data_IF_508525119959
#
_entry.id   IF_508525119959
#
_cell.length_a   1.000
_cell.length_b   1.000
_cell.length_c   1.000
_cell.angle_alpha   90.00
_cell.angle_beta   90.00
_cell.angle_gamma   90.00
#
_symmetry.space_group_name_H-M   'P 1'
#
loop_
_entity.id
_entity.type
_entity.pdbx_description
1 polymer ?
#
# COMPACT_ATOMS: atom_id res chain seq x y z
N UNK A 1 10.51 10.28 19.00
CA UNK A 1 11.74 9.56 20.19
C UNK A 1 12.25 10.26 20.72
N UNK A 2 12.54 9.15 21.98
CA UNK A 2 13.94 9.04 22.77
C UNK A 2 14.63 9.57 22.47
N UNK A 3 15.57 9.05 21.13
CA UNK A 3 16.56 9.16 20.21
C UNK A 3 16.39 8.38 19.23
N UNK A 4 17.13 9.64 18.03
CA UNK A 4 17.33 9.36 16.40
C UNK A 4 18.72 9.73 16.16
N UNK A 5 18.86 8.44 15.47
CA UNK A 5 19.98 8.77 14.51
C UNK A 5 20.23 8.53 12.97
N UNK A 6 20.89 9.08 12.37
CA UNK A 6 20.79 9.42 10.95
C UNK A 6 22.24 8.93 10.70
N UNK A 7 22.51 7.93 9.31
CA UNK A 7 23.60 7.79 8.48
C UNK A 7 23.14 8.05 7.34
N UNK A 8 23.82 8.80 6.28
CA UNK A 8 23.48 8.53 5.32
C UNK A 8 24.78 8.32 4.41
N UNK A 9 24.75 7.90 3.25
CA UNK A 9 26.23 7.14 2.44
C UNK A 9 25.61 7.66 1.26
N UNK A 10 26.10 8.76 0.41
CA UNK A 10 25.86 9.43 -0.99
C UNK A 10 27.03 8.78 -1.95
N UNK A 11 27.70 7.60 -1.49
CA UNK A 11 28.71 7.49 -2.62
C UNK A 11 29.77 7.83 -2.57
N UNK A 12 30.54 8.75 -2.04
CA UNK A 12 31.29 9.51 -1.81
C UNK A 12 31.81 9.82 -0.06
N UNK A 13 30.78 10.05 0.26
CA UNK A 13 31.17 10.58 2.08
C UNK A 13 30.26 9.48 2.57
N UNK A 14 30.35 9.50 4.03
CA UNK A 14 29.02 8.83 5.11
C UNK A 14 29.32 9.96 6.48
N UNK A 15 27.87 10.73 6.54
CA UNK A 15 27.12 11.47 7.16
C UNK A 15 26.53 10.69 8.04
N UNK A 16 26.45 11.44 9.54
CA UNK A 16 25.93 11.47 10.42
C UNK A 16 25.74 12.04 11.31
N UNK A 17 24.48 12.28 12.31
CA UNK A 17 23.42 12.95 13.00
C UNK A 17 23.05 12.64 14.15
N UNK A 18 22.56 12.61 15.25
CA UNK A 18 22.13 12.17 15.97
C UNK A 18 21.34 13.13 17.17
N UNK A 19 20.03 13.09 17.17
CA UNK A 19 18.89 13.53 17.99
C UNK A 19 18.14 13.51 19.50
N UNK A 20 18.45 13.64 20.37
CA UNK A 20 17.31 13.38 21.31
C UNK A 20 16.09 14.07 21.59
N UNK A 21 15.04 13.59 21.60
CA UNK A 21 13.90 14.45 21.84
C UNK A 21 13.65 15.84 20.57
N UNK A 22 14.22 14.99 19.31
CA UNK A 22 14.04 16.42 18.38
C UNK A 22 15.17 17.46 18.23
N UNK A 23 16.16 17.04 19.47
CA UNK A 23 17.55 18.44 19.80
C UNK A 23 18.50 17.75 18.80
N UNK A 24 19.33 18.32 17.70
CA UNK A 24 20.53 18.18 17.65
C UNK A 24 21.34 17.99 18.92
N UNK A 25 21.83 16.66 19.16
CA UNK A 25 22.78 16.45 20.23
C UNK A 25 24.48 17.18 20.06
N UNK A 26 24.61 17.13 18.27
CA UNK A 26 26.09 17.80 18.12
C UNK A 26 25.89 18.41 16.61
N UNK A 27 26.66 19.27 15.70
CA UNK A 27 26.84 19.12 14.23
C UNK A 27 26.52 17.71 13.36
N UNK A 28 26.19 18.37 12.06
CA UNK A 28 26.24 17.06 11.38
C UNK A 28 27.65 16.80 11.17
N UNK A 29 28.26 15.31 10.91
CA UNK A 29 29.73 14.56 11.35
C UNK A 29 29.72 13.87 9.43
N UNK A 30 30.85 14.62 8.89
CA UNK A 30 31.20 13.90 8.24
C UNK A 30 32.55 12.75 8.73
N UNK A 31 32.00 11.46 8.96
CA UNK A 31 32.62 10.46 9.28
C UNK A 31 33.81 9.24 8.30
N UNK A 32 33.75 9.83 7.08
CA UNK A 32 34.54 9.32 6.45
C UNK A 32 34.43 9.34 4.82
N UNK A 33 34.85 8.95 3.85
CA UNK A 33 34.52 8.25 2.46
C UNK A 33 33.91 6.77 2.54
N UNK A 34 33.46 6.82 1.30
CA UNK A 34 32.42 5.65 1.53
C UNK A 34 31.83 5.48 -0.60
N UNK A 35 31.78 4.21 -0.86
CA UNK A 35 31.45 3.78 -2.00
C UNK A 35 30.12 3.53 -1.97
N UNK A 36 29.44 3.19 -0.78
CA UNK A 36 27.88 2.81 -0.55
C UNK A 36 27.21 4.37 -0.92
N UNK A 37 25.65 3.97 -1.27
CA UNK A 37 24.51 4.91 -0.91
C UNK A 37 23.21 4.32 -0.30
N UNK A 38 23.04 5.01 0.63
CA UNK A 38 21.48 4.87 1.11
C UNK A 38 21.72 5.45 2.42
N UNK A 39 20.46 5.01 3.25
CA UNK A 39 20.18 5.99 4.20
C UNK A 39 19.64 4.49 5.36
N UNK A 40 20.53 4.84 6.72
CA UNK A 40 20.25 4.18 7.67
C UNK A 40 19.53 5.38 9.06
N UNK A 41 18.46 4.85 9.28
CA UNK A 41 17.53 5.54 10.35
C UNK A 41 17.53 4.18 11.78
N UNK A 42 17.70 4.84 12.88
CA UNK A 42 17.86 3.81 13.79
C UNK A 42 17.41 4.97 15.11
N UNK A 43 16.29 4.45 15.77
CA UNK A 43 15.44 5.40 16.78
C UNK A 43 14.94 4.24 17.68
N UNK A 44 14.72 5.03 18.83
CA UNK A 44 13.92 4.28 20.17
C UNK A 44 12.71 5.34 20.30
N UNK A 45 11.46 4.60 20.51
CA UNK A 45 9.87 5.02 20.74
C UNK A 45 10.28 5.73 22.39
N UNK A 46 9.90 7.25 22.86
CA UNK A 46 9.48 8.09 23.72
C UNK A 46 8.84 7.49 24.64
N UNK A 47 8.49 7.04 25.78
CA UNK A 47 7.56 6.22 26.75
C UNK A 47 6.93 7.55 27.25
N UNK A 48 7.57 8.60 27.35
CA UNK A 48 6.58 9.91 27.85
C UNK A 48 5.83 10.34 26.67
N UNK A 49 6.15 10.28 25.39
CA UNK A 49 4.92 10.44 24.47
C UNK A 49 3.85 9.27 23.89
N UNK A 50 4.44 7.59 24.30
CA UNK A 50 3.67 6.49 23.80
C UNK A 50 3.38 5.94 25.19
N UNK A 51 2.53 6.39 26.01
CA UNK A 51 2.20 6.61 27.31
C UNK A 51 1.93 4.30 27.23
N UNK A 52 0.75 3.78 26.33
CA UNK A 52 0.29 2.50 26.35
C UNK A 52 1.84 1.27 26.14
N UNK A 53 2.22 1.93 25.22
CA UNK A 53 3.09 0.65 24.69
C UNK A 53 3.93 1.08 24.17
N UNK A 54 5.84 1.02 24.34
CA UNK A 54 6.81 1.28 23.57
C UNK A 54 7.25 0.11 22.64
N UNK A 55 6.28 -1.13 22.46
CA UNK A 55 7.05 -2.24 21.94
C UNK A 55 6.02 -2.24 20.67
N UNK A 56 6.73 -2.82 19.68
CA UNK A 56 6.35 -2.71 18.23
C UNK A 56 5.56 -4.21 17.68
N UNK A 57 4.35 -4.08 17.48
CA UNK A 57 3.59 -5.29 17.16
C UNK A 57 4.27 -5.89 15.82
N UNK A 58 4.61 -6.79 15.66
CA UNK A 58 5.68 -7.78 14.31
C UNK A 58 3.91 -7.97 13.35
N UNK A 59 2.82 -8.10 13.53
CA UNK A 59 1.64 -8.84 12.28
C UNK A 59 0.93 -7.17 11.94
N UNK A 60 1.09 -6.22 13.26
CA UNK A 60 0.66 -4.81 11.87
C UNK A 60 2.04 -4.24 11.41
N UNK A 61 3.62 -4.62 11.79
CA UNK A 61 4.16 -4.11 10.88
C UNK A 61 4.36 -4.44 9.62
N UNK A 62 4.20 -6.15 9.55
CA UNK A 62 3.89 -7.11 8.62
C UNK A 62 3.21 -6.85 7.37
N UNK A 63 1.76 -6.46 8.00
CA UNK A 63 0.90 -6.14 7.48
C UNK A 63 0.95 -4.68 6.51
N UNK A 64 1.65 -3.52 7.02
CA UNK A 64 1.28 -2.28 6.59
C UNK A 64 3.04 -2.18 5.61
N UNK A 65 3.90 -3.21 5.96
CA UNK A 65 4.87 -2.88 4.79
C UNK A 65 4.44 -3.89 3.68
N UNK A 66 3.76 -5.18 3.90
CA UNK A 66 3.76 -5.79 2.63
C UNK A 66 2.19 -4.53 1.60
N UNK A 67 1.29 -3.87 2.51
CA UNK A 67 0.71 -3.27 1.22
C UNK A 67 1.95 -2.07 0.94
N UNK A 68 2.70 -1.58 1.79
CA UNK A 68 3.62 -0.75 1.37
C UNK A 68 4.60 -1.58 -0.43
N UNK A 69 4.98 -2.47 -0.02
CA UNK A 69 5.35 -3.42 -0.86
C UNK A 69 4.69 -3.77 -2.21
N UNK A 70 3.75 -3.84 -2.17
CA UNK A 70 2.10 -3.66 -3.50
C UNK A 70 2.35 -3.28 -3.98
N UNK A 71 1.51 -1.79 -3.25
CA UNK A 71 1.56 -0.24 -4.18
C UNK A 71 3.13 0.17 -4.42
N UNK A 72 3.79 0.04 -4.08
CA UNK A 72 5.53 0.39 -5.08
C UNK A 72 6.17 -0.79 -6.10
N UNK A 73 5.32 -1.30 -6.94
CA UNK A 73 5.88 -2.60 -7.47
C UNK A 73 7.45 -2.26 -7.62
N UNK A 74 8.52 -3.36 -7.58
CA UNK A 74 9.63 -3.86 -7.50
C UNK A 74 10.57 -3.06 -6.20
N UNK A 75 9.45 -3.01 -5.63
CA UNK A 75 10.45 -2.43 -4.47
C UNK A 75 10.42 -3.42 -3.51
N UNK A 76 12.07 -3.84 -2.87
CA UNK A 76 12.01 -5.07 -1.94
C UNK A 76 12.68 -4.59 -0.15
N UNK A 77 11.50 -5.32 0.45
CA UNK A 77 11.34 -4.92 1.63
C UNK A 77 12.26 -5.98 2.50
N UNK A 78 12.51 -5.99 3.45
CA UNK A 78 12.90 -7.22 4.79
C UNK A 78 12.88 -6.20 6.34
N UNK A 79 11.36 -7.29 6.57
CA UNK A 79 11.47 -7.30 8.13
C UNK A 79 11.82 -8.05 8.74
N UNK A 80 12.58 -7.52 9.92
CA UNK A 80 13.65 -8.50 10.67
C UNK A 80 12.94 -8.31 12.34
N UNK A 81 12.82 -9.16 12.59
CA UNK A 81 12.51 -9.03 14.27
C UNK A 81 13.63 -9.99 14.49
N UNK A 82 14.09 -9.01 15.79
CA UNK A 82 15.61 -9.89 16.41
C UNK A 82 15.47 -9.86 18.22
N UNK A 83 14.40 -9.73 18.65
CA UNK A 83 13.87 -9.71 20.05
C UNK A 83 13.45 -11.19 20.47
N UNK A 84 13.27 -12.29 19.78
CA UNK A 84 13.42 -13.18 20.20
C UNK A 84 14.55 -13.97 20.40
N UNK A 85 15.13 -15.25 20.55
CA UNK A 85 16.14 -16.26 20.95
C UNK A 85 16.71 -16.63 19.06
N UNK A 86 15.56 -16.61 18.27
CA UNK A 86 15.87 -16.43 16.59
C UNK A 86 14.72 -15.00 16.05
N UNK A 87 15.96 -15.07 15.11
CA UNK A 87 15.32 -13.98 14.69
C UNK A 87 14.16 -14.41 13.29
N UNK A 88 13.19 -13.51 13.74
CA UNK A 88 11.97 -13.71 12.21
C UNK A 88 11.99 -12.91 11.31
N UNK A 89 12.56 -13.46 9.98
CA UNK A 89 13.02 -12.75 8.72
C UNK A 89 11.60 -12.83 7.83
N UNK A 90 10.88 -11.94 7.07
CA UNK A 90 9.82 -11.60 6.21
C UNK A 90 10.70 -11.18 5.21
N UNK A 91 10.15 -11.58 3.62
CA UNK A 91 11.19 -10.71 2.09
C UNK A 91 9.75 -10.04 1.40
N UNK A 92 9.43 -9.24 1.60
CA UNK A 92 8.41 -8.39 0.58
C UNK A 92 8.60 -8.17 -0.46
N UNK A 93 8.43 -8.57 -1.62
CA UNK A 93 8.82 -8.23 -3.13
C UNK A 93 7.86 -8.47 -3.88
N UNK A 94 7.06 -7.40 -5.00
CA UNK A 94 6.11 -7.93 -5.92
C UNK A 94 5.91 -7.09 -7.16
N UNK A 95 6.54 -7.79 -8.07
CA UNK A 95 6.91 -7.10 -9.20
C UNK A 95 5.32 -6.54 -9.65
N UNK A 96 4.44 -7.67 -9.58
CA UNK A 96 2.50 -7.30 -10.22
C UNK A 96 2.45 -5.92 -9.64
N UNK A 97 2.83 -5.52 -8.29
CA UNK A 97 1.81 -4.36 -7.56
C UNK A 97 0.77 -4.98 -6.76
N UNK A 98 -0.58 -3.75 -7.22
CA UNK A 98 -1.32 -4.02 -7.16
C UNK A 98 -2.33 -5.31 -7.81
N UNK A 99 -1.92 -5.69 -8.30
CA UNK A 99 -2.12 -6.89 -9.11
C UNK A 99 -2.06 -8.58 -8.27
N UNK A 100 -0.68 -8.31 -7.98
CA UNK A 100 -0.50 -9.31 -6.99
C UNK A 100 -1.16 -9.31 -5.52
N UNK A 101 -1.22 -7.88 -5.29
CA UNK A 101 -2.11 -7.72 -3.71
C UNK A 101 -3.76 -8.57 -3.84
N UNK A 102 -4.38 -8.19 -5.23
CA UNK A 102 -5.77 -8.90 -5.32
C UNK A 102 -5.19 -10.55 -5.20
N UNK A 103 -4.48 -10.91 -6.00
CA UNK A 103 -4.12 -12.52 -5.75
C UNK A 103 -3.78 -12.96 -4.24
N UNK A 104 -3.02 -12.08 -3.28
CA UNK A 104 -2.42 -11.95 -2.04
C UNK A 104 -3.98 -12.35 -1.39
N UNK A 105 -4.85 -11.16 -1.69
CA UNK A 105 -6.42 -11.19 -1.14
C UNK A 105 -7.20 -12.03 -0.97
N UNK A 106 -7.21 -12.89 -2.53
CA UNK A 106 -7.94 -14.29 -2.76
C UNK A 106 -7.44 -15.32 -1.86
N UNK A 107 -6.08 -15.46 -1.68
CA UNK A 107 -5.23 -16.58 -1.23
C UNK A 107 -5.43 -16.44 0.04
N UNK A 108 -5.45 -15.36 0.77
CA UNK A 108 -5.89 -15.11 1.92
C UNK A 108 -6.99 -15.48 2.68
N UNK A 109 -8.27 -15.39 1.86
CA UNK A 109 -9.75 -15.61 2.06
C UNK A 109 -9.76 -16.56 1.47
N UNK A 110 -9.46 -17.56 0.93
CA UNK A 110 -9.55 -18.56 0.45
C UNK A 110 -11.02 -18.70 -0.53
N UNK A 111 -11.38 -17.71 -1.05
CA UNK A 111 -11.93 -16.80 -2.57
C UNK A 111 -11.56 -17.70 -3.77
N UNK A 112 -12.31 -17.98 -4.84
CA UNK A 112 -11.33 -18.37 -6.44
C UNK A 112 -12.53 -17.27 -7.19
N UNK A 113 -11.09 -17.06 -7.85
CA UNK A 113 -11.85 -16.21 -8.97
C UNK A 113 -12.93 -16.46 -10.14
N UNK A 114 -13.48 -15.88 -10.35
CA UNK A 114 -14.70 -16.13 -11.62
C UNK A 114 -13.92 -15.81 -13.18
N UNK A 115 -13.05 -15.65 -12.85
CA UNK A 115 -11.97 -15.37 -14.67
C UNK A 115 -10.78 -15.72 -14.55
N UNK A 116 -9.93 -16.01 -15.31
CA UNK A 116 -8.69 -15.65 -15.15
C UNK A 116 -7.74 -14.56 -15.11
N UNK A 117 -8.05 -13.23 -15.69
CA UNK A 117 -7.04 -12.63 -15.86
C UNK A 117 -7.69 -11.44 -14.57
N UNK A 118 -6.57 -10.90 -14.07
CA UNK A 118 -7.08 -9.51 -13.28
C UNK A 118 -6.89 -8.40 -14.56
N UNK A 119 -7.85 -7.76 -13.89
CA UNK A 119 -8.26 -6.48 -14.77
C UNK A 119 -7.59 -5.32 -14.34
N UNK A 120 -6.64 -4.68 -15.00
CA UNK A 120 -5.69 -3.69 -14.34
C UNK A 120 -6.14 -2.77 -15.13
N UNK A 121 -6.00 -1.17 -14.82
CA UNK A 121 -6.20 -0.28 -15.49
C UNK A 121 -5.34 1.08 -14.85
N UNK A 122 -4.27 1.72 -15.40
CA UNK A 122 -3.83 3.32 -15.21
C UNK A 122 -4.18 3.99 -15.92
N UNK A 123 -4.04 5.46 -15.21
CA UNK A 123 -4.57 6.36 -16.01
C UNK A 123 -3.93 7.76 -15.32
N UNK A 124 -3.34 8.90 -16.18
CA UNK A 124 -2.85 9.65 -15.45
C UNK A 124 -3.43 11.34 -16.20
N UNK A 125 -3.40 12.35 -14.74
CA UNK A 125 -4.35 13.26 -15.32
C UNK A 125 -2.90 14.42 -14.78
N UNK A 126 -2.51 15.03 -15.73
CA UNK A 126 -1.29 16.12 -14.70
C UNK A 126 -0.11 15.08 -14.31
N UNK A 127 -0.17 15.52 -13.27
CA UNK A 127 0.83 14.89 -11.81
C UNK A 127 0.43 14.26 -10.91
N UNK A 128 -1.34 13.70 -11.12
CA UNK A 128 -1.49 12.27 -10.66
C UNK A 128 -2.11 11.57 -11.13
N UNK A 129 -2.22 10.49 -10.36
CA UNK A 129 -2.05 8.96 -11.15
C UNK A 129 -2.85 8.21 -10.60
N UNK A 130 -3.94 7.38 -10.84
CA UNK A 130 -4.64 6.30 -10.33
C UNK A 130 -4.43 5.01 -11.15
N UNK A 131 -4.18 3.83 -10.37
CA UNK A 131 -4.27 2.87 -10.57
C UNK A 131 -5.40 1.78 -10.01
N UNK A 132 -6.01 0.73 -10.78
CA UNK A 132 -7.10 0.02 -10.84
C UNK A 132 -6.90 -1.34 -10.86
N UNK A 133 -6.57 -2.54 -9.67
CA UNK A 133 -6.42 -4.06 -10.16
C UNK A 133 -7.91 -4.17 -9.64
N UNK A 134 -8.42 -5.45 -9.97
CA UNK A 134 -9.60 -5.91 -9.84
C UNK A 134 -10.06 -7.00 -10.46
N UNK A 135 -10.83 -8.41 -9.90
CA UNK A 135 -10.92 -9.58 -9.99
C UNK A 135 -12.09 -9.90 -9.19
N UNK A 136 -13.43 -10.33 -10.30
CA UNK A 136 -14.63 -11.03 -9.20
C UNK A 136 -14.05 -12.57 -8.99
N UNK A 137 -14.97 -13.16 -8.23
CA UNK A 137 -14.82 -14.33 -7.11
C UNK A 137 -16.04 -14.68 -6.78
N UNK A 138 -15.75 -15.71 -6.31
CA UNK A 138 -17.44 -16.81 -5.82
C UNK A 138 -17.41 -16.36 -4.74
N UNK A 139 -17.35 -15.09 -4.02
CA UNK A 139 -17.93 -14.55 -2.88
C UNK A 139 -19.09 -13.40 -2.90
N UNK A 140 -20.01 -13.19 -2.27
CA UNK A 140 -21.22 -13.11 -2.12
C UNK A 140 -21.13 -10.62 -1.51
N UNK A 141 -20.09 -10.91 -1.09
CA UNK A 141 -19.37 -9.62 -0.72
C UNK A 141 -18.25 -9.09 -1.38
N UNK A 142 -18.67 -7.45 -1.36
CA UNK A 142 -17.04 -7.13 -2.62
C UNK A 142 -15.70 -6.91 -1.24
N UNK A 143 -14.53 -6.35 -1.76
CA UNK A 143 -13.62 -6.11 -0.72
C UNK A 143 -12.99 -4.95 -1.52
N UNK A 144 -13.32 -3.70 -1.37
CA UNK A 144 -12.50 -2.89 -2.09
C UNK A 144 -11.47 -1.91 -1.25
N UNK A 145 -9.79 -2.19 -1.53
CA UNK A 145 -8.59 -1.09 -0.55
C UNK A 145 -8.61 -0.20 -1.31
N UNK A 146 -8.89 1.35 -0.80
CA UNK A 146 -8.00 2.16 -1.63
C UNK A 146 -7.27 2.75 -0.93
N UNK A 147 -6.25 3.69 -1.74
CA UNK A 147 -5.64 4.31 -1.04
C UNK A 147 -4.99 5.38 -1.75
N UNK A 148 -4.59 6.62 -0.83
CA UNK A 148 -4.13 7.73 -1.46
C UNK A 148 -3.01 8.23 -1.00
N UNK A 149 -1.84 8.35 -1.97
CA UNK A 149 -0.19 8.25 -1.71
C UNK A 149 0.23 7.19 -0.56
N UNK A 150 0.09 5.91 -1.29
CA UNK A 150 -0.10 5.27 -0.44
C UNK A 150 -0.50 4.88 1.18
N UNK A 151 -1.26 5.71 1.37
CA UNK A 151 -1.95 5.75 2.48
C UNK A 151 -3.41 5.01 2.60
N UNK A 152 -3.57 3.79 3.29
CA UNK A 152 -5.15 3.56 3.59
C UNK A 152 -5.76 4.31 3.93
N UNK A 153 -7.13 4.24 3.00
CA UNK A 153 -8.49 5.74 3.24
C UNK A 153 -9.69 4.29 3.87
N UNK A 154 -9.06 4.26 5.09
CA UNK A 154 -10.16 3.24 5.72
C UNK A 154 -11.65 3.67 5.94
N UNK A 155 -12.09 5.35 5.51
CA UNK A 155 -13.31 5.87 5.59
C UNK A 155 -13.55 5.97 4.25
N UNK A 156 -13.11 5.32 3.11
CA UNK A 156 -12.96 5.38 1.65
C UNK A 156 -12.31 7.14 1.34
N UNK A 157 -13.39 7.87 0.04
CA UNK A 157 -12.88 8.58 -0.36
C UNK A 157 -13.69 8.46 -1.99
N UNK A 158 -13.14 10.06 -2.40
CA UNK A 158 -13.81 10.49 -3.52
C UNK A 158 -13.27 9.76 -4.99
N UNK A 159 -12.01 9.14 -4.69
CA UNK A 159 -11.57 8.22 -5.51
C UNK A 159 -12.11 6.83 -5.33
N UNK A 160 -12.57 6.39 -4.31
CA UNK A 160 -13.38 5.09 -4.39
C UNK A 160 -14.98 4.95 -4.90
N UNK A 161 -15.38 6.26 -4.67
CA UNK A 161 -16.68 6.59 -4.84
C UNK A 161 -16.89 6.60 -6.22
N UNK A 162 -15.89 7.46 -6.81
CA UNK A 162 -15.45 8.06 -8.12
C UNK A 162 -15.33 6.30 -9.17
N UNK A 163 -15.09 5.66 -8.20
CA UNK A 163 -14.45 4.14 -9.24
C UNK A 163 -15.69 3.11 -8.82
N UNK A 164 -16.46 3.33 -7.91
CA UNK A 164 -17.33 2.08 -7.78
C UNK A 164 -18.93 2.89 -8.59
N UNK A 165 -18.66 4.69 -8.91
CA UNK A 165 -19.73 4.64 -9.95
C UNK A 165 -19.55 5.07 -11.31
N UNK A 166 -18.18 4.80 -11.54
CA UNK A 166 -17.75 4.37 -12.98
C UNK A 166 -17.98 3.19 -13.43
N UNK A 167 -17.56 2.11 -12.55
CA UNK A 167 -17.51 0.67 -12.98
C UNK A 167 -18.89 0.45 -13.37
N UNK A 168 -20.46 0.79 -12.48
CA UNK A 168 -21.67 0.59 -12.54
C UNK A 168 -22.18 1.22 -13.57
N UNK A 169 -21.47 2.65 -14.19
CA UNK A 169 -22.31 3.19 -14.89
C UNK A 169 -21.24 2.57 -16.41
N UNK A 170 -20.45 2.42 -16.31
CA UNK A 170 -19.58 0.95 -17.87
C UNK A 170 -20.49 -0.07 -17.44
N UNK A 171 -20.55 -1.06 -16.63
CA UNK A 171 -21.24 -2.28 -16.82
C UNK A 171 -22.96 -1.87 -17.48
N UNK A 172 -23.38 -1.32 -17.58
CA UNK A 172 -24.76 -0.84 -17.59
C UNK A 172 -24.68 0.01 -19.29
N UNK A 173 -23.71 0.37 -19.49
CA UNK A 173 -23.41 1.46 -20.83
C UNK A 173 -23.22 -0.04 -21.65
N UNK A 174 -22.13 -1.30 -21.38
CA UNK A 174 -21.94 -2.58 -22.07
C UNK A 174 -23.52 -3.06 -22.03
N UNK A 175 -23.88 -3.06 -21.20
CA UNK A 175 -24.85 -4.25 -21.44
C UNK A 175 -26.27 -3.76 -22.11
N UNK A 176 -26.35 -2.75 -22.03
CA UNK A 176 -26.98 -2.25 -23.00
C UNK A 176 -26.13 -1.94 -24.76
N UNK A 177 -25.27 -1.81 -24.67
CA UNK A 177 -24.60 -1.70 -26.03
C UNK A 177 -24.46 -3.20 -26.63
N UNK A 178 -24.63 -4.20 -26.19
CA UNK A 178 -24.73 -5.76 -26.55
C UNK A 178 -25.95 -6.49 -26.38
N UNK A 179 -26.63 -4.99 -26.00
CA UNK A 179 -28.18 -6.01 -26.08
C UNK A 179 -28.37 -6.62 -24.32
N UNK A 180 -27.67 -6.87 -23.42
CA UNK A 180 -27.97 -7.85 -22.42
C UNK A 180 -28.92 -7.59 -21.55
N UNK A 181 -28.97 -6.32 -20.78
CA UNK A 181 -30.38 -5.65 -20.80
C UNK A 181 -31.50 -5.05 -21.43
N UNK A 182 -32.33 -5.35 -21.07
CA UNK A 182 -33.47 -4.90 -22.22
C UNK A 182 -33.58 -3.09 -21.56
N UNK A 183 -33.96 -1.86 -22.48
CA UNK A 183 -33.60 -0.47 -22.43
C UNK A 183 -34.11 0.18 -21.02
N UNK A 184 -35.15 -0.66 -20.30
CA UNK A 184 -35.59 -0.37 -19.09
C UNK A 184 -35.05 -0.77 -17.90
N UNK A 185 -34.15 -1.91 -18.43
CA UNK A 185 -33.35 -2.62 -16.99
C UNK A 185 -31.84 -2.02 -16.92
N UNK A 186 -31.48 -2.03 -15.76
CA UNK A 186 -30.52 -1.89 -15.30
C UNK A 186 -29.75 -2.41 -13.94
N UNK A 187 -28.59 -2.87 -14.06
CA UNK A 187 -27.54 -2.97 -12.51
C UNK A 187 -27.88 -1.68 -11.78
N UNK A 188 -28.13 -1.94 -10.92
CA UNK A 188 -27.20 -1.19 -9.21
C UNK A 188 -26.29 -1.57 -8.62
N UNK A 189 -25.63 -0.44 -7.92
CA UNK A 189 -23.83 -0.72 -7.46
C UNK A 189 -24.13 -2.04 -6.72
N UNK A 190 -24.83 -2.72 -6.16
CA UNK A 190 -24.80 -3.63 -5.26
C UNK A 190 -24.73 -4.86 -6.17
N UNK A 191 -25.52 -5.48 -7.18
CA UNK A 191 -25.25 -6.57 -8.26
C UNK A 191 -23.61 -5.96 -8.93
N UNK A 192 -23.43 -5.19 -9.20
CA UNK A 192 -22.01 -5.04 -10.21
C UNK A 192 -21.12 -4.91 -9.16
N UNK A 193 -21.00 -4.59 -7.35
CA UNK A 193 -20.17 -4.49 -6.71
C UNK A 193 -19.46 -5.96 -5.72
N UNK A 194 -20.91 -7.17 -6.40
CA UNK A 194 -21.22 -8.85 -5.48
C UNK A 194 -19.97 -9.38 -6.11
N UNK A 195 -19.45 -9.76 -4.83
CA UNK A 195 -17.87 -10.90 -5.45
C UNK A 195 -17.14 -9.98 -6.03
N UNK A 196 -16.65 -8.46 -5.70
CA UNK A 196 -15.73 -7.96 -6.28
C UNK A 196 -14.38 -7.87 -5.36
N UNK A 197 -13.15 -8.29 -5.55
CA UNK A 197 -12.04 -7.79 -5.17
C UNK A 197 -11.39 -6.51 -5.77
N UNK A 198 -11.29 -5.15 -5.29
CA UNK A 198 -10.59 -3.95 -6.28
C UNK A 198 -9.71 -3.75 -5.27
N UNK A 199 -8.70 -3.38 -5.68
CA UNK A 199 -7.44 -2.35 -4.94
C UNK A 199 -7.44 -0.73 -6.11
N UNK A 200 -7.63 0.26 -5.36
CA UNK A 200 -8.19 1.98 -5.99
C UNK A 200 -6.73 2.11 -5.71
N UNK A 201 -5.77 3.02 -5.89
CA UNK A 201 -4.64 3.62 -5.80
C UNK A 201 -4.56 4.76 -6.43
N UNK A 202 -4.29 5.73 -5.60
CA UNK A 202 -4.25 7.46 -6.58
C UNK A 202 -3.18 7.74 -5.97
N UNK A 203 -2.32 8.45 -6.77
CA UNK A 203 -1.24 9.58 -6.09
C UNK A 203 -1.66 10.83 -6.77
N UNK A 204 -1.56 12.07 -5.52
CA UNK A 204 -1.99 13.05 -5.72
C UNK A 204 -0.81 14.33 -5.37
N UNK A 205 -0.65 14.99 -6.07
CA UNK A 205 -0.13 16.30 -5.56
C UNK A 205 -0.38 16.58 -4.46
N UNK A 206 -1.76 17.01 -4.36
CA UNK A 206 -2.14 17.81 -3.10
C UNK A 206 -3.15 16.80 -2.12
N UNK A 207 -3.27 16.35 -1.14
CA UNK A 207 -4.47 15.16 -0.59
C UNK A 207 -4.15 15.43 0.58
#
# INVERSE_FOLDING_TARGET
SEWLEVEVCDGSARYYQRFERGVAVEPLKNTGPTEEKGTSVAFKADAAIFEETTEYDYDTLLRRLREQAFLNAGVYIVLRDQRGTEPVEEHLHYEGGIRSFVEHIHKSKGVEPIHDEIIYLAARDGDNTAEVAMQYNDSYTDLILSFANNIHTTDGGTHESGFKTALTRTMNDYAHKYKLLKDDEKFSGEDVLEGLTAIVSVKLTDA
#
